data_IF_834994513091
#
_entry.id   IF_834994513091
#
_cell.length_a   1.000
_cell.length_b   1.000
_cell.length_c   1.000
_cell.angle_alpha   90.00
_cell.angle_beta   90.00
_cell.angle_gamma   90.00
#
_symmetry.space_group_name_H-M   'P 1'
#
loop_
_entity.id
_entity.type
_entity.pdbx_description
1 polymer ?
#
# COMPACT_ATOMS: atom_id res chain seq x y z
N UNK A 1 4.50 -12.62 38.21
CA UNK A 1 5.02 -11.46 38.28
C UNK A 1 5.66 -11.45 36.59
N UNK A 2 5.90 -11.79 35.53
CA UNK A 2 6.23 -11.36 34.51
C UNK A 2 7.08 -10.75 33.79
N UNK A 3 8.39 -10.73 33.37
CA UNK A 3 9.72 -9.86 33.34
C UNK A 3 9.55 -9.70 32.04
N UNK A 4 9.47 -8.40 31.69
CA UNK A 4 9.09 -7.53 30.24
C UNK A 4 10.60 -8.40 29.60
N UNK A 5 10.52 -8.68 28.24
CA UNK A 5 11.39 -8.98 27.14
C UNK A 5 11.00 -8.27 26.20
N UNK A 6 11.65 -6.69 25.96
CA UNK A 6 11.92 -6.69 24.84
C UNK A 6 13.13 -6.57 23.85
N UNK A 7 13.54 -7.32 23.10
CA UNK A 7 14.65 -7.82 23.00
C UNK A 7 14.15 -6.99 20.93
N UNK A 8 14.65 -6.01 20.77
CA UNK A 8 14.96 -5.73 19.78
C UNK A 8 16.10 -5.92 18.92
N UNK A 9 16.64 -6.82 18.52
CA UNK A 9 17.91 -6.91 17.79
C UNK A 9 17.98 -7.69 16.51
N UNK A 10 17.82 -6.66 15.44
CA UNK A 10 17.93 -7.00 14.00
C UNK A 10 17.94 -6.09 13.29
N UNK A 11 19.59 -5.99 13.21
CA UNK A 11 20.71 -6.01 11.77
C UNK A 11 20.29 -4.26 11.47
N UNK A 12 21.08 -3.87 10.95
CA UNK A 12 21.59 -2.66 10.20
C UNK A 12 21.60 -2.87 8.49
N UNK A 13 20.94 -2.50 8.11
CA UNK A 13 20.72 -1.99 6.68
C UNK A 13 19.50 -1.48 5.79
N UNK A 14 20.23 -0.30 5.73
CA UNK A 14 19.37 0.86 5.06
C UNK A 14 17.88 0.77 5.02
N UNK A 15 17.51 0.95 6.45
CA UNK A 15 16.08 1.03 7.04
C UNK A 15 15.80 2.60 7.18
N UNK A 16 15.22 2.73 5.75
CA UNK A 16 13.94 4.36 6.19
C UNK A 16 13.48 3.68 7.22
N UNK A 17 13.62 4.91 7.61
CA UNK A 17 12.80 5.47 9.04
C UNK A 17 10.89 5.24 8.80
N UNK A 18 10.41 4.26 8.34
CA UNK A 18 9.09 3.93 7.80
C UNK A 18 8.40 4.98 9.23
N UNK A 19 8.26 6.23 9.51
CA UNK A 19 6.89 6.61 10.34
C UNK A 19 6.14 5.29 10.99
N UNK A 20 5.90 5.48 12.05
CA UNK A 20 5.00 4.30 12.29
C UNK A 20 3.48 4.57 12.01
N UNK A 21 3.15 3.51 11.03
CA UNK A 21 2.32 4.05 10.02
C UNK A 21 0.81 4.15 11.28
N UNK A 22 0.00 4.81 11.32
CA UNK A 22 -1.32 5.45 12.28
C UNK A 22 -2.59 4.67 11.01
N UNK A 23 -3.44 3.71 11.97
CA UNK A 23 -4.42 3.84 11.03
C UNK A 23 -5.64 3.87 11.91
N UNK A 24 -6.56 4.98 11.53
CA UNK A 24 -8.00 5.13 11.98
C UNK A 24 -8.80 3.93 12.88
N UNK A 25 -8.92 3.88 14.10
CA UNK A 25 -9.43 3.17 14.58
C UNK A 25 -11.23 2.89 14.58
N UNK A 26 -11.88 3.29 13.60
CA UNK A 26 -13.31 3.68 13.58
C UNK A 26 -13.30 2.23 12.45
N UNK A 27 -12.14 2.35 11.67
CA UNK A 27 -12.86 1.58 10.53
C UNK A 27 -12.08 0.45 10.62
N UNK A 28 -13.36 -0.49 10.15
CA UNK A 28 -13.54 -2.04 10.62
C UNK A 28 -12.15 -2.54 9.73
N UNK A 29 -11.43 -2.37 8.86
CA UNK A 29 -10.59 -3.19 8.43
C UNK A 29 -8.70 -2.40 9.19
N UNK A 30 -9.17 -2.02 9.83
CA UNK A 30 -8.01 -1.43 10.55
C UNK A 30 -8.04 -2.41 12.30
N UNK A 31 -9.31 -2.60 12.75
CA UNK A 31 -9.99 -3.49 13.73
C UNK A 31 -9.03 -4.96 13.32
N UNK A 32 -9.06 -5.21 11.89
CA UNK A 32 -8.63 -6.46 11.56
C UNK A 32 -7.17 -6.48 11.58
N UNK A 33 -6.62 -5.61 11.56
CA UNK A 33 -5.14 -5.09 10.43
C UNK A 33 -3.81 -6.17 10.99
N UNK A 34 -3.96 -7.00 12.27
CA UNK A 34 -3.01 -8.27 12.59
C UNK A 34 -2.89 -9.26 11.98
N UNK A 35 -4.57 -9.19 11.97
CA UNK A 35 -5.06 -10.94 10.86
C UNK A 35 -5.20 -10.77 9.31
N UNK A 36 -5.01 -9.36 8.70
CA UNK A 36 -4.47 -9.36 7.36
C UNK A 36 -3.27 -9.10 7.37
N UNK A 37 -2.39 -8.26 7.76
CA UNK A 37 -0.94 -8.52 8.17
C UNK A 37 -0.29 -10.07 8.00
N UNK A 38 -1.28 -10.52 9.11
CA UNK A 38 -1.04 -12.42 8.87
C UNK A 38 -1.42 -13.09 7.59
N UNK A 39 -2.33 -12.57 7.31
CA UNK A 39 -2.73 -13.06 5.87
C UNK A 39 -1.95 -12.82 4.80
N UNK A 40 -1.75 -11.52 4.63
CA UNK A 40 -0.99 -11.31 3.61
C UNK A 40 0.94 -11.44 3.64
N UNK A 41 1.31 -12.04 5.03
CA UNK A 41 2.33 -12.70 4.79
C UNK A 41 2.87 -14.28 4.47
N UNK A 42 1.67 -14.48 4.77
CA UNK A 42 1.91 -16.18 4.86
C UNK A 42 1.03 -16.55 3.42
N UNK A 43 0.59 -15.93 2.44
CA UNK A 43 -0.21 -16.44 1.39
C UNK A 43 -0.13 -15.53 -0.06
N UNK A 44 0.22 -16.04 -1.03
CA UNK A 44 1.06 -15.74 -2.58
C UNK A 44 -0.65 -14.25 -2.68
N UNK A 45 -1.65 -15.27 -2.84
CA UNK A 45 -2.94 -14.46 -3.57
C UNK A 45 -3.87 -14.60 -1.70
N UNK A 46 -4.41 -12.95 -1.58
CA UNK A 46 -5.04 -12.87 -0.67
C UNK A 46 -6.54 -12.01 -1.38
N UNK A 47 -7.78 -12.80 -0.52
CA UNK A 47 -9.09 -12.25 -0.57
C UNK A 47 -10.21 -11.84 0.47
N UNK A 48 -10.07 -10.05 0.37
CA UNK A 48 -10.16 -9.17 1.56
C UNK A 48 -11.75 -9.16 0.85
N UNK A 49 -12.72 -9.43 1.87
CA UNK A 49 -13.87 -8.93 1.80
C UNK A 49 -14.40 -8.38 3.16
N UNK A 50 -15.53 -7.24 2.60
CA UNK A 50 -15.97 -6.03 3.42
C UNK A 50 -16.77 -5.28 3.09
N UNK A 51 -17.92 -4.65 3.76
CA UNK A 51 -18.63 -3.33 2.77
C UNK A 51 -17.63 -2.20 2.40
N UNK A 52 -18.79 -1.36 1.50
CA UNK A 52 -17.62 -0.24 1.09
C UNK A 52 -17.99 0.97 1.97
N UNK A 53 -16.76 1.54 2.34
CA UNK A 53 -16.86 2.45 3.59
C UNK A 53 -16.05 1.63 4.49
N UNK A 54 -15.49 0.61 4.55
CA UNK A 54 -14.72 -0.54 5.56
C UNK A 54 -13.12 -0.21 5.46
N UNK A 55 -12.55 0.75 4.62
CA UNK A 55 -11.53 1.70 4.48
C UNK A 55 -10.15 0.25 3.80
N UNK A 56 -11.16 -0.67 2.81
CA UNK A 56 -10.37 -1.25 2.27
C UNK A 56 -9.28 -0.69 1.41
N UNK A 57 -9.57 0.24 0.61
CA UNK A 57 -8.99 0.92 -0.35
C UNK A 57 -7.69 1.72 -0.26
N UNK A 58 -7.93 2.23 1.42
CA UNK A 58 -6.68 3.64 1.90
C UNK A 58 -6.04 2.70 2.88
N UNK A 59 -6.54 1.70 3.90
CA UNK A 59 -5.93 0.93 4.67
C UNK A 59 -4.95 -0.14 3.79
N UNK A 60 -5.58 -1.07 2.99
CA UNK A 60 -4.28 -2.07 2.71
C UNK A 60 -3.16 -1.84 2.01
N UNK A 61 -2.97 -0.60 1.42
CA UNK A 61 -1.55 -0.45 1.04
C UNK A 61 -0.62 0.15 1.92
N UNK A 62 -1.09 0.62 3.00
CA UNK A 62 -0.35 1.06 4.16
C UNK A 62 -0.03 0.23 5.14
N UNK A 63 -0.77 -1.11 4.94
CA UNK A 63 -0.29 -2.31 5.70
C UNK A 63 0.54 -3.03 4.86
N UNK A 64 0.49 -3.22 3.56
CA UNK A 64 1.35 -3.31 2.41
C UNK A 64 2.89 -2.89 2.94
N UNK A 65 3.06 -1.33 2.74
CA UNK A 65 4.12 -0.80 3.32
C UNK A 65 4.81 -1.40 4.79
N UNK A 66 3.71 -1.35 5.69
CA UNK A 66 4.23 -1.49 6.93
C UNK A 66 4.81 -3.18 6.80
N UNK A 67 4.17 -4.04 6.02
CA UNK A 67 4.99 -5.34 5.71
C UNK A 67 6.72 -5.24 4.84
N UNK A 68 7.31 -4.08 4.51
CA UNK A 68 8.40 -3.92 3.92
C UNK A 68 8.23 -4.11 2.84
N UNK A 69 6.82 -3.91 1.89
CA UNK A 69 6.00 -4.05 0.35
C UNK A 69 7.18 -2.76 -0.18
N UNK A 70 7.75 -2.49 -1.56
CA UNK A 70 8.14 -1.46 -1.56
C UNK A 70 7.49 -1.03 -2.82
N UNK A 71 7.24 -1.86 -3.95
CA UNK A 71 6.22 -1.81 -5.21
C UNK A 71 5.38 -1.94 -5.19
N UNK A 72 3.95 -1.39 -5.46
CA UNK A 72 2.71 -2.12 -5.19
C UNK A 72 2.10 -0.86 -5.98
N UNK A 73 0.97 -1.97 -6.44
CA UNK A 73 0.33 -1.59 -8.00
C UNK A 73 -0.89 -1.29 -7.06
N UNK A 74 -1.70 -0.41 -7.49
CA UNK A 74 -3.12 -0.21 -6.43
C UNK A 74 -4.06 0.07 -7.65
N UNK A 75 -5.08 -0.93 -7.84
CA UNK A 75 -5.71 -0.40 -9.13
C UNK A 75 -6.98 0.24 -8.53
N UNK A 76 -7.55 1.04 -9.54
CA UNK A 76 -8.89 1.93 -9.33
C UNK A 76 -9.55 1.89 -10.63
N UNK A 77 -10.63 1.75 -11.00
CA UNK A 77 -11.69 1.50 -11.81
C UNK A 77 -11.64 2.68 -12.80
N UNK A 78 -11.50 4.21 -12.25
CA UNK A 78 -11.91 5.33 -12.28
C UNK A 78 -10.42 6.47 -12.14
N UNK A 79 -10.56 7.60 -12.96
CA UNK A 79 -9.38 8.43 -13.10
C UNK A 79 -9.29 9.05 -11.61
N UNK A 80 -10.69 9.65 -11.42
CA UNK A 80 -10.99 10.36 -9.69
C UNK A 80 -10.74 9.63 -9.26
N UNK A 81 -10.98 8.72 -8.91
CA UNK A 81 -11.30 7.43 -7.69
C UNK A 81 -9.62 7.21 -7.45
N UNK A 82 -8.67 6.89 -8.77
CA UNK A 82 -7.14 6.72 -8.88
C UNK A 82 -6.60 7.79 -7.73
N UNK A 83 -7.01 9.24 -8.05
CA UNK A 83 -6.71 10.56 -7.57
C UNK A 83 -7.05 10.54 -6.17
N UNK A 84 -7.87 10.49 -6.16
CA UNK A 84 -8.66 10.66 -4.25
C UNK A 84 -8.25 9.68 -3.48
N UNK A 85 -7.88 8.51 -4.44
CA UNK A 85 -7.40 7.32 -3.18
C UNK A 85 -6.02 7.89 -2.99
N UNK A 86 -5.16 8.21 -4.33
CA UNK A 86 -3.57 8.25 -4.17
C UNK A 86 -3.59 9.70 -2.74
N UNK A 87 -4.26 10.56 -3.02
CA UNK A 87 -4.43 12.15 -2.42
C UNK A 87 -4.42 11.35 -0.58
N UNK A 88 -5.59 10.76 -0.26
CA UNK A 88 -5.83 10.18 0.70
C UNK A 88 -4.85 9.53 1.66
N UNK A 89 -4.51 8.68 0.71
CA UNK A 89 -3.48 7.32 1.35
C UNK A 89 -1.90 8.99 1.74
N UNK A 90 -1.46 9.47 0.62
CA UNK A 90 -0.75 10.62 1.16
C UNK A 90 -0.65 11.19 2.62
N UNK A 91 -2.28 11.82 2.36
CA UNK A 91 -2.48 12.65 3.42
C UNK A 91 -2.48 12.29 4.96
N UNK A 92 -3.03 11.25 5.02
CA UNK A 92 -2.81 9.63 6.06
C UNK A 92 -1.40 9.55 6.52
N UNK A 93 -0.38 9.02 5.56
CA UNK A 93 1.08 8.69 5.86
C UNK A 93 1.69 10.51 5.99
N UNK A 94 1.27 11.41 6.02
CA UNK A 94 1.95 12.83 6.40
C UNK A 94 2.68 13.03 4.96
N UNK A 95 3.09 12.13 4.18
CA UNK A 95 4.12 12.57 3.01
C UNK A 95 3.64 13.43 1.74
N UNK A 96 4.52 13.83 0.68
CA UNK A 96 3.69 14.61 -0.64
C UNK A 96 2.99 13.98 -1.61
N UNK A 97 2.14 13.93 -1.86
CA UNK A 97 1.78 13.25 -3.49
C UNK A 97 2.75 13.30 -4.48
N UNK A 98 3.31 12.08 -4.88
CA UNK A 98 4.12 11.77 -5.80
C UNK A 98 5.62 12.00 -5.15
N UNK A 99 5.27 11.56 -3.92
CA UNK A 99 6.87 10.99 -3.21
C UNK A 99 6.76 9.21 -2.88
N UNK A 100 6.40 8.86 -1.29
CA UNK A 100 6.56 7.51 -1.25
C UNK A 100 5.12 7.13 -1.79
N UNK A 101 3.73 7.80 -1.83
CA UNK A 101 2.36 7.65 -2.93
C UNK A 101 2.16 8.72 -4.15
N UNK A 102 1.86 7.81 -5.20
CA UNK A 102 1.67 8.72 -5.89
C UNK A 102 0.54 7.62 -7.09
N UNK A 103 0.32 8.30 -7.90
CA UNK A 103 -0.76 8.24 -8.66
C UNK A 103 -0.51 7.96 -10.78
N UNK A 104 -1.03 7.26 -10.93
CA UNK A 104 -1.06 7.33 -12.43
C UNK A 104 -1.84 7.08 -12.99
N UNK A 105 -2.53 7.82 -14.39
CA UNK A 105 -3.67 7.89 -14.98
C UNK A 105 -3.12 8.05 -16.80
N UNK A 106 -4.16 7.77 -17.27
CA UNK A 106 -3.88 8.01 -18.75
C UNK A 106 -3.59 9.46 -18.99
N UNK A 107 -2.40 9.90 -19.90
CA UNK A 107 -1.89 11.44 -19.48
C UNK A 107 -1.44 12.15 -18.58
N UNK A 108 -1.43 11.17 -17.46
CA UNK A 108 -0.88 12.38 -16.43
C UNK A 108 -0.36 11.18 -15.02
N UNK A 109 0.91 11.66 -14.99
CA UNK A 109 1.51 10.51 -13.73
C UNK A 109 2.61 11.39 -12.49
N UNK A 110 1.89 11.50 -11.54
CA UNK A 110 2.17 12.06 -10.26
C UNK A 110 2.70 11.20 -10.02
N UNK A 111 4.22 10.30 -9.53
CA UNK A 111 4.75 9.63 -9.33
C UNK A 111 6.14 10.12 -9.25
N UNK A 112 7.06 9.12 -8.54
CA UNK A 112 8.27 9.65 -8.72
C UNK A 112 9.38 8.26 -8.32
N UNK A 113 10.68 8.08 -8.39
CA UNK A 113 11.90 6.73 -8.29
C UNK A 113 11.60 6.62 -6.85
N UNK A 114 11.03 7.34 -5.97
CA UNK A 114 10.54 7.39 -4.61
C UNK A 114 9.28 6.67 -4.42
N UNK A 115 8.45 6.76 -5.40
CA UNK A 115 6.96 6.10 -4.97
C UNK A 115 7.03 4.55 -4.56
N UNK A 116 6.59 4.48 -3.71
CA UNK A 116 5.93 2.71 -3.19
C UNK A 116 4.67 2.15 -3.39
N UNK A 117 3.58 3.16 -2.91
CA UNK A 117 2.40 2.93 -3.70
C UNK A 117 2.41 3.97 -4.66
N UNK A 118 1.79 3.18 -6.26
CA UNK A 118 1.33 3.68 -6.93
C UNK A 118 -0.03 3.46 -7.44
N UNK A 119 -0.76 4.66 -7.28
CA UNK A 119 -2.37 3.97 -7.53
C UNK A 119 -2.75 4.82 -8.83
N UNK A 120 -2.97 3.43 -9.55
CA UNK A 120 -3.31 3.32 -10.92
C UNK A 120 -5.10 3.00 -11.62
N UNK A 121 -5.37 3.68 -12.81
CA UNK A 121 -5.97 3.03 -13.30
C UNK A 121 -5.92 1.38 -13.68
N UNK A 122 -7.28 0.83 -14.27
CA UNK A 122 -6.84 -0.63 -14.41
C UNK A 122 -6.34 -0.96 -16.15
N UNK A 123 -6.74 0.67 -16.73
CA UNK A 123 -5.80 0.53 -18.20
C UNK A 123 -4.15 0.67 -17.79
N UNK A 124 -3.88 1.76 -17.59
CA UNK A 124 -2.17 1.80 -16.97
C UNK A 124 -1.67 0.38 -16.89
N UNK A 125 -1.96 -0.97 -15.72
CA UNK A 125 -1.55 -1.37 -15.41
C UNK A 125 -1.98 -2.76 -16.68
N UNK A 126 -3.14 -2.91 -17.36
CA UNK A 126 -3.22 -3.59 -18.22
C UNK A 126 -2.07 -3.49 -19.75
N UNK A 127 -1.96 -1.71 -19.94
CA UNK A 127 -0.72 -1.33 -20.64
C UNK A 127 0.82 -1.83 -20.15
N UNK A 128 1.02 -1.84 -18.59
CA UNK A 128 2.15 -2.17 -18.08
C UNK A 128 2.38 -4.10 -18.80
N UNK A 129 1.36 -4.39 -17.77
CA UNK A 129 1.28 -5.73 -18.47
C UNK A 129 1.40 -6.41 -20.30
N UNK A 130 1.54 -5.94 -20.80
CA UNK A 130 1.50 -5.86 -22.22
C UNK A 130 3.23 -5.65 -23.05
N UNK A 131 4.11 -4.31 -22.44
CA UNK A 131 5.19 -4.41 -21.96
C UNK A 131 6.10 -5.40 -21.17
N UNK A 132 5.63 -5.98 -20.05
CA UNK A 132 6.40 -6.67 -19.25
C UNK A 132 5.21 -7.99 -18.70
N UNK A 133 4.82 -8.70 -19.27
CA UNK A 133 3.61 -9.87 -18.88
C UNK A 133 4.13 -10.38 -17.31
N UNK A 134 5.11 -10.55 -16.74
CA UNK A 134 5.48 -10.92 -15.19
C UNK A 134 4.69 -10.15 -14.20
N UNK A 135 5.00 -8.67 -14.71
CA UNK A 135 4.67 -7.51 -13.97
C UNK A 135 5.92 -7.29 -12.78
N UNK A 136 6.79 -7.73 -12.97
CA UNK A 136 8.11 -8.03 -12.28
C UNK A 136 8.48 -6.68 -11.44
N UNK A 137 7.85 -5.52 -12.35
CA UNK A 137 8.73 -4.44 -11.60
C UNK A 137 7.91 -3.80 -10.31
N UNK A 138 6.35 -5.02 -9.82
CA UNK A 138 5.52 -4.78 -8.92
C UNK A 138 5.45 -6.05 -7.98
N UNK A 139 5.99 -6.21 -6.59
CA UNK A 139 5.94 -6.83 -5.42
C UNK A 139 4.64 -7.77 -4.89
N UNK A 140 3.78 -6.21 -5.02
CA UNK A 140 2.38 -6.34 -4.83
C UNK A 140 1.67 -6.12 -5.36
N UNK A 141 0.39 -6.37 -5.54
CA UNK A 141 -0.93 -5.98 -6.80
C UNK A 141 -2.16 -5.99 -5.77
N UNK A 142 -2.71 -4.67 -5.67
CA UNK A 142 -3.86 -5.03 -5.33
C UNK A 142 -5.02 -3.89 -5.92
#
# INVERSE_FOLDING_TARGET
>A
MARARDAFIGNTIGLVSIQKISYPADLPVSARRSEILEAIKNNQVVVIAGATGSGKTTQIPKMCLELGRNSIAHTQPRRIAARAVAERIAEELKVELGDLVGYQVRFTDQSSAKTKVKVMTDGILLNAMQRNRKLEQYDTII
#
